data_IF_616127150808
#
_entry.id   IF_616127150808
#
_cell.length_a   1.000
_cell.length_b   1.000
_cell.length_c   1.000
_cell.angle_alpha   90.00
_cell.angle_beta   90.00
_cell.angle_gamma   90.00
#
_symmetry.space_group_name_H-M   'P 1'
#
loop_
_entity.id
_entity.type
_entity.pdbx_description
1 polymer ?
#
# COMPACT_ATOMS: atom_id res chain seq x y z
N UNK A 1 29.81 33.44 10.25
CA UNK A 1 29.83 32.81 10.95
C UNK A 1 28.80 33.22 11.88
N UNK A 2 27.82 33.82 11.61
CA UNK A 2 26.92 33.90 12.57
C UNK A 2 25.17 33.67 12.17
N UNK A 3 25.32 33.37 10.71
CA UNK A 3 23.95 32.89 10.12
C UNK A 3 23.85 31.15 10.24
N UNK A 4 25.02 30.56 10.41
CA UNK A 4 24.71 29.20 10.59
C UNK A 4 24.55 28.09 11.51
N UNK A 5 24.32 29.00 13.04
CA UNK A 5 23.81 28.88 14.51
C UNK A 5 22.79 29.24 14.76
N UNK A 6 22.00 30.29 14.04
CA UNK A 6 20.55 30.30 14.27
C UNK A 6 19.52 29.44 12.97
N UNK A 7 20.48 29.13 11.72
CA UNK A 7 19.27 28.09 11.49
C UNK A 7 19.12 26.49 11.90
N UNK A 8 19.99 26.55 12.58
CA UNK A 8 20.51 24.78 13.06
C UNK A 8 19.44 24.58 14.48
N UNK A 9 19.44 25.97 15.16
CA UNK A 9 18.56 26.24 16.31
C UNK A 9 16.97 26.21 16.15
N UNK A 10 16.30 26.92 14.88
CA UNK A 10 15.75 27.15 14.11
C UNK A 10 15.21 25.43 13.65
N UNK A 11 15.97 24.73 12.71
CA UNK A 11 15.70 23.56 12.74
C UNK A 11 15.59 22.06 13.58
N UNK A 12 16.21 22.41 14.92
CA UNK A 12 15.67 21.52 15.73
C UNK A 12 14.67 21.92 16.35
N UNK A 13 14.15 22.87 16.85
CA UNK A 13 12.87 23.11 17.35
C UNK A 13 11.84 22.80 16.45
N UNK A 14 11.87 23.02 15.25
CA UNK A 14 10.72 22.39 14.05
C UNK A 14 10.62 21.00 13.67
N UNK A 15 11.79 20.54 14.31
CA UNK A 15 12.30 19.02 14.24
C UNK A 15 10.79 18.03 15.51
N UNK A 16 11.61 19.06 16.97
CA UNK A 16 11.23 18.40 18.27
C UNK A 16 9.48 18.58 17.88
N UNK A 17 8.80 19.66 17.37
CA UNK A 17 7.24 20.04 17.31
C UNK A 17 6.70 19.30 16.41
N UNK A 18 7.13 18.47 15.42
CA UNK A 18 7.02 17.86 14.76
C UNK A 18 6.74 16.45 15.12
N UNK A 19 7.82 16.09 15.97
CA UNK A 19 8.29 14.90 16.50
C UNK A 19 6.64 14.61 17.94
N UNK A 20 6.45 15.89 18.05
CA UNK A 20 5.58 16.25 19.16
C UNK A 20 4.08 15.79 18.46
N UNK A 21 3.37 16.20 17.65
CA UNK A 21 2.20 16.29 16.69
C UNK A 21 2.29 15.26 16.04
N UNK A 22 3.17 14.34 15.98
CA UNK A 22 3.06 13.03 15.30
C UNK A 22 3.08 11.98 16.08
N UNK A 23 3.28 12.47 17.39
CA UNK A 23 2.96 11.30 18.66
C UNK A 23 1.73 11.79 19.29
N UNK A 24 1.37 12.34 19.28
CA UNK A 24 0.22 12.95 19.89
C UNK A 24 -1.34 12.71 18.82
N UNK A 25 -0.84 12.28 17.12
CA UNK A 25 -2.17 12.03 16.81
C UNK A 25 -2.52 10.50 16.39
N UNK A 26 -4.04 11.06 16.95
CA UNK A 26 -4.44 9.73 16.41
C UNK A 26 -5.88 9.83 15.27
N UNK A 27 -5.52 8.56 14.44
CA UNK A 27 -6.29 8.69 13.45
C UNK A 27 -7.76 8.43 13.50
N UNK A 28 -8.10 7.86 15.04
CA UNK A 28 -9.23 7.47 14.58
C UNK A 28 -10.07 8.58 15.19
N UNK A 29 -9.70 9.67 15.92
CA UNK A 29 -10.74 10.48 15.64
C UNK A 29 -11.13 11.78 14.94
N UNK A 30 -10.42 10.99 13.61
CA UNK A 30 -11.42 11.79 12.35
C UNK A 30 -12.49 11.27 11.54
N UNK A 31 -13.50 11.62 11.04
CA UNK A 31 -14.77 10.84 10.41
C UNK A 31 -14.51 9.78 10.01
N UNK A 32 -15.04 8.76 9.88
CA UNK A 32 -15.00 7.47 8.67
C UNK A 32 -14.80 7.72 7.11
N UNK A 33 -15.60 8.73 6.70
CA UNK A 33 -15.15 9.22 5.24
C UNK A 33 -13.99 9.89 4.91
N UNK A 34 -13.40 10.72 5.91
CA UNK A 34 -11.96 11.36 5.88
C UNK A 34 -10.90 10.09 6.15
N UNK A 35 -11.15 9.11 6.75
CA UNK A 35 -10.58 8.21 7.29
C UNK A 35 -10.15 7.14 5.71
N UNK A 36 -11.51 6.72 5.51
CA UNK A 36 -11.46 6.24 4.28
C UNK A 36 -10.61 6.86 3.06
N UNK A 37 -10.94 8.14 2.47
CA UNK A 37 -10.22 8.89 1.91
C UNK A 37 -8.46 8.57 2.02
N UNK A 38 -8.19 9.05 3.35
CA UNK A 38 -6.99 8.96 4.08
C UNK A 38 -6.29 7.87 3.94
N UNK A 39 -6.74 6.73 3.98
CA UNK A 39 -6.25 5.25 4.50
C UNK A 39 -6.98 4.45 3.31
N UNK A 40 -7.49 4.34 2.69
CA UNK A 40 -8.32 3.94 1.80
C UNK A 40 -8.84 2.10 2.39
N UNK A 41 -8.92 1.91 3.74
CA UNK A 41 -9.60 1.78 4.22
C UNK A 41 -10.87 1.81 5.43
N UNK A 42 -11.73 1.17 5.93
CA UNK A 42 -11.98 1.46 7.10
C UNK A 42 -11.47 1.23 8.35
N UNK A 43 -12.02 1.58 9.54
CA UNK A 43 -11.23 2.14 10.78
C UNK A 43 -11.00 0.19 11.36
N UNK A 44 -12.22 -0.86 11.20
CA UNK A 44 -12.02 -1.91 11.50
C UNK A 44 -10.69 -2.67 10.79
N UNK A 45 -10.89 -2.56 9.72
CA UNK A 45 -9.51 -2.77 8.75
C UNK A 45 -8.52 -2.58 8.69
N UNK A 46 -8.64 -1.18 8.84
CA UNK A 46 -7.30 -0.78 9.48
C UNK A 46 -6.68 -1.15 10.80
N UNK A 47 -7.14 -1.36 12.25
CA UNK A 47 -7.42 -1.78 13.25
C UNK A 47 -6.84 -3.13 13.14
N UNK A 48 -7.29 -3.87 12.19
CA UNK A 48 -6.68 -5.31 11.81
C UNK A 48 -5.68 -5.21 11.35
N UNK A 49 -5.24 -4.78 10.52
CA UNK A 49 -4.19 -4.14 9.78
C UNK A 49 -2.78 -3.93 11.08
N UNK A 50 -3.42 -3.04 11.65
CA UNK A 50 -2.38 -2.49 12.99
C UNK A 50 -2.38 -3.34 14.16
N UNK A 51 -2.97 -4.25 14.35
CA UNK A 51 -2.96 -5.68 15.40
C UNK A 51 -2.20 -6.30 15.02
N UNK A 52 -2.18 -6.49 13.41
CA UNK A 52 -1.68 -7.89 12.97
C UNK A 52 0.34 -7.36 12.61
N UNK A 53 0.61 -6.16 12.56
CA UNK A 53 1.86 -5.47 12.48
C UNK A 53 2.16 -5.08 13.73
N UNK A 54 1.28 -4.61 14.77
CA UNK A 54 1.99 -4.62 15.87
C UNK A 54 2.43 -6.16 16.67
N UNK A 55 1.79 -6.80 16.47
CA UNK A 55 1.81 -8.41 16.72
C UNK A 55 3.62 -8.70 16.23
N UNK A 56 3.72 -8.60 14.87
CA UNK A 56 4.87 -8.96 14.23
C UNK A 56 6.30 -7.93 14.94
N UNK A 57 5.78 -6.99 15.08
CA UNK A 57 6.52 -6.03 15.62
C UNK A 57 7.17 -5.85 16.73
N UNK A 58 6.64 -6.27 17.97
CA UNK A 58 6.97 -6.11 19.38
C UNK A 58 8.20 -7.30 19.66
N UNK A 59 9.14 -7.99 18.16
CA UNK A 59 10.08 -8.37 18.26
C UNK A 59 11.35 -7.09 17.87
N UNK A 60 11.16 -6.36 17.72
CA UNK A 60 11.96 -5.08 16.89
C UNK A 60 12.20 -3.98 17.34
N UNK A 61 13.08 -3.91 18.28
CA UNK A 61 13.13 -2.70 18.94
C UNK A 61 14.52 -1.74 18.22
N UNK A 62 14.60 -2.00 17.25
CA UNK A 62 15.68 -1.28 16.12
C UNK A 62 14.98 0.32 15.44
N UNK A 63 14.03 0.70 16.14
CA UNK A 63 13.13 2.06 15.48
C UNK A 63 12.43 2.83 15.96
N UNK A 64 12.45 3.96 16.47
CA UNK A 64 12.16 4.86 17.38
C UNK A 64 11.03 5.24 17.06
N UNK A 65 10.12 4.48 15.93
CA UNK A 65 8.37 4.89 15.65
C UNK A 65 7.89 3.80 16.20
N UNK A 66 6.87 4.40 16.56
CA UNK A 66 5.57 3.04 17.29
C UNK A 66 4.73 2.38 16.04
N UNK A 67 4.12 1.46 16.74
CA UNK A 67 3.47 0.45 15.30
C UNK A 67 2.42 0.91 14.60
N UNK A 68 1.91 1.55 15.25
CA UNK A 68 0.97 2.94 14.68
C UNK A 68 1.41 3.78 13.77
N UNK A 69 2.70 4.71 14.02
CA UNK A 69 3.14 5.26 12.89
C UNK A 69 3.51 4.70 11.75
N UNK A 70 4.12 3.67 11.65
CA UNK A 70 4.67 3.40 10.74
C UNK A 70 3.13 2.82 9.79
N UNK A 71 2.47 2.23 10.31
CA UNK A 71 1.06 1.88 9.51
C UNK A 71 0.67 2.90 8.94
N UNK A 72 0.34 4.29 9.75
CA UNK A 72 -0.35 5.57 9.09
C UNK A 72 0.76 6.07 7.77
N UNK A 73 2.36 6.29 8.37
CA UNK A 73 2.80 6.35 6.90
C UNK A 73 2.86 5.69 5.84
N UNK A 74 2.61 4.37 6.12
CA UNK A 74 2.68 3.11 4.92
C UNK A 74 1.49 3.08 4.40
N UNK A 75 0.04 3.43 4.56
CA UNK A 75 -1.34 3.69 4.53
C UNK A 75 -1.46 5.15 3.28
N UNK A 76 -1.14 5.74 4.34
CA UNK A 76 -0.84 7.09 3.50
C UNK A 76 -0.85 6.90 2.14
N UNK A 77 0.93 6.73 2.47
CA UNK A 77 1.31 6.52 1.03
C UNK A 77 0.69 6.25 0.21
N UNK A 78 0.52 4.67 0.25
CA UNK A 78 -0.47 4.09 -1.17
C UNK A 78 -2.17 4.92 -1.16
N UNK A 79 -2.24 5.69 -0.43
CA UNK A 79 -3.80 6.11 -0.69
C UNK A 79 -3.24 7.29 -1.35
N UNK A 80 -2.31 8.21 -1.13
CA UNK A 80 -1.82 9.30 -1.88
C UNK A 80 -0.79 8.96 -2.98
N UNK A 81 -0.08 8.17 -2.88
CA UNK A 81 0.92 8.04 -4.42
C UNK A 81 2.08 8.40 -4.27
N UNK A 82 2.05 9.58 -3.23
CA UNK A 82 4.22 10.15 -3.27
C UNK A 82 4.05 10.80 -1.81
N UNK A 83 4.98 11.37 -1.89
CA UNK A 83 6.04 11.62 -0.67
C UNK A 83 5.57 13.49 -0.70
N UNK A 84 4.90 13.63 -1.34
CA UNK A 84 4.47 15.08 -1.37
C UNK A 84 2.96 16.05 -1.16
N UNK A 85 2.84 16.74 -0.74
CA UNK A 85 3.51 18.22 -0.37
C UNK A 85 2.77 19.16 0.82
N UNK A 86 3.00 19.34 1.99
CA UNK A 86 3.53 20.47 2.36
C UNK A 86 2.05 21.54 2.89
N UNK A 87 1.05 21.04 2.94
CA UNK A 87 0.20 21.90 4.17
C UNK A 87 -0.26 21.08 5.62
N UNK A 88 0.04 21.74 6.26
CA UNK A 88 -0.16 21.58 7.64
C UNK A 88 -0.71 20.50 8.60
N UNK A 89 -0.62 19.19 7.92
CA UNK A 89 -1.86 18.24 8.05
C UNK A 89 -0.66 16.66 7.83
N UNK A 90 -0.05 16.87 6.93
CA UNK A 90 0.78 15.71 6.24
C UNK A 90 2.02 15.44 7.22
N UNK A 91 1.17 13.88 7.67
CA UNK A 91 2.22 13.41 8.62
C UNK A 91 3.77 12.78 7.70
N UNK A 92 3.46 12.59 6.68
CA UNK A 92 4.71 11.97 6.19
C UNK A 92 5.80 13.59 6.85
N UNK A 93 5.35 14.88 7.12
CA UNK A 93 6.33 15.73 6.96
C UNK A 93 6.92 15.90 8.30
N UNK A 94 6.51 15.09 9.32
CA UNK A 94 7.31 14.80 10.57
C UNK A 94 8.10 13.81 10.48
N UNK A 95 8.19 12.67 9.29
CA UNK A 95 9.01 11.80 9.08
C UNK A 95 10.47 12.08 7.91
N UNK A 96 11.51 11.58 7.81
CA UNK A 96 12.36 11.97 7.08
C UNK A 96 11.76 10.72 5.87
N UNK A 97 12.35 10.66 5.23
CA UNK A 97 12.20 9.89 3.64
C UNK A 97 12.61 9.13 3.67
N UNK A 98 13.69 8.63 4.35
CA UNK A 98 14.87 7.23 4.65
C UNK A 98 13.94 6.52 5.81
N UNK A 99 12.86 7.34 6.60
CA UNK A 99 12.28 6.78 7.68
C UNK A 99 10.81 5.94 7.14
N UNK A 100 10.55 6.93 6.38
CA UNK A 100 9.17 6.19 5.58
C UNK A 100 10.16 4.89 4.43
N UNK A 101 10.73 5.15 3.82
CA UNK A 101 11.10 3.99 3.11
C UNK A 101 11.33 3.00 3.55
N UNK A 102 12.23 3.26 5.09
CA UNK A 102 12.87 1.76 5.67
C UNK A 102 10.86 1.67 6.84
N UNK A 103 10.25 2.18 7.02
CA UNK A 103 9.07 1.99 7.75
C UNK A 103 8.14 1.40 6.28
N UNK A 104 7.84 1.84 5.59
CA UNK A 104 7.31 1.21 4.52
C UNK A 104 7.60 -0.29 3.61
N UNK A 105 9.31 -0.50 3.71
CA UNK A 105 9.31 -1.53 3.43
C UNK A 105 9.40 -2.88 4.27
N UNK A 106 9.44 -2.57 5.75
CA UNK A 106 9.27 -3.30 7.00
C UNK A 106 7.66 -3.83 6.88
N UNK A 107 6.58 -2.86 6.74
CA UNK A 107 5.18 -2.88 6.31
C UNK A 107 4.74 -3.89 5.62
N UNK A 108 5.47 -3.84 4.11
CA UNK A 108 5.14 -4.74 2.81
C UNK A 108 5.81 -5.80 3.18
N UNK A 109 6.64 -6.28 3.81
CA UNK A 109 7.32 -7.11 4.24
C UNK A 109 5.90 -8.23 5.26
N UNK A 110 5.66 -7.55 6.36
CA UNK A 110 5.04 -8.31 7.49
C UNK A 110 3.35 -8.40 6.63
N UNK A 111 3.16 -7.59 6.10
CA UNK A 111 1.85 -7.59 5.34
C UNK A 111 2.25 -8.95 4.35
N UNK A 112 2.97 -8.95 3.21
CA UNK A 112 3.06 -10.33 2.79
C UNK A 112 3.47 -11.69 3.36
N UNK A 113 4.00 -11.39 4.66
CA UNK A 113 3.75 -12.43 5.16
C UNK A 113 2.65 -13.04 6.03
N UNK A 114 2.06 -12.21 6.40
CA UNK A 114 0.58 -12.58 7.05
C UNK A 114 -0.45 -12.22 6.33
N UNK A 115 -1.22 -11.09 5.92
CA UNK A 115 -2.28 -11.16 4.91
C UNK A 115 -2.24 -11.40 3.68
N UNK A 116 -1.48 -11.04 2.87
CA UNK A 116 -1.79 -11.52 1.55
C UNK A 116 -1.26 -13.57 1.84
N UNK A 117 -0.96 -13.93 2.56
CA UNK A 117 -0.90 -15.52 3.11
C UNK A 117 -2.39 -15.81 3.36
N UNK A 118 -2.63 -15.12 3.83
CA UNK A 118 -4.34 -15.94 4.91
C UNK A 118 -5.54 -15.19 3.62
N UNK A 119 -5.22 -14.26 2.67
CA UNK A 119 -6.08 -13.59 2.36
C UNK A 119 -6.48 -13.33 0.14
N UNK A 120 -4.81 -13.79 -0.02
CA UNK A 120 -5.11 -13.83 -0.92
C UNK A 120 -4.59 -15.75 -1.46
N UNK A 121 -5.70 -15.80 -1.69
CA UNK A 121 -5.62 -17.88 -2.01
C UNK A 121 -6.23 -18.17 -3.40
N UNK A 122 -6.08 -19.21 -3.85
CA UNK A 122 -6.29 -19.44 -5.15
C UNK A 122 -7.54 -20.62 -4.83
N UNK A 123 -7.31 -21.24 -3.95
CA UNK A 123 -8.25 -22.83 -3.19
C UNK A 123 -9.54 -22.20 -3.42
N UNK A 124 -10.53 -23.28 -4.24
CA UNK A 124 -12.34 -23.02 -4.42
C UNK A 124 -12.56 -24.58 -4.51
N UNK A 125 -12.86 -24.47 -3.54
CA UNK A 125 -14.26 -26.39 -3.20
C UNK A 125 -14.88 -26.04 -4.43
N UNK A 126 -15.22 -27.29 -5.06
CA UNK A 126 -16.61 -27.48 -5.66
C UNK A 126 -17.49 -26.62 -5.88
N UNK A 127 -17.85 -26.65 -4.36
CA UNK A 127 -18.94 -25.86 -3.96
C UNK A 127 -19.19 -24.51 -4.35
N UNK A 128 -17.92 -23.71 -4.27
CA UNK A 128 -17.74 -22.71 -4.31
C UNK A 128 -17.59 -22.02 -5.57
N UNK A 129 -16.55 -22.89 -6.41
CA UNK A 129 -16.81 -22.62 -7.75
C UNK A 129 -18.20 -22.97 -8.63
N UNK A 130 -18.87 -23.71 -8.19
CA UNK A 130 -20.33 -23.89 -8.35
C UNK A 130 -21.27 -22.80 -8.14
N UNK A 131 -21.22 -21.78 -6.87
CA UNK A 131 -21.55 -20.73 -6.63
C UNK A 131 -21.28 -19.67 -7.44
N UNK A 132 -20.23 -19.68 -7.84
CA UNK A 132 -19.21 -18.29 -8.69
C UNK A 132 -19.73 -18.61 -9.93
N UNK A 133 -20.10 -19.66 -10.30
CA UNK A 133 -20.62 -19.62 -11.67
C UNK A 133 -22.08 -19.02 -11.71
N UNK A 134 -22.80 -19.21 -10.72
CA UNK A 134 -24.33 -19.02 -10.54
C UNK A 134 -23.92 -17.70 -10.32
N UNK A 135 -23.11 -16.53 -9.43
CA UNK A 135 -23.37 -15.13 -9.59
C UNK A 135 -22.70 -14.49 -10.16
N UNK A 136 -22.01 -14.97 -11.42
CA UNK A 136 -21.80 -14.23 -12.09
C UNK A 136 -22.21 -14.45 -13.17
N UNK A 137 -23.35 -15.90 -13.45
CA UNK A 137 -24.20 -15.64 -14.50
C UNK A 137 -25.03 -14.58 -14.38
N UNK A 138 -25.74 -14.45 -13.03
CA UNK A 138 -26.50 -13.58 -12.64
C UNK A 138 -26.09 -12.07 -12.94
N UNK A 139 -25.02 -11.97 -12.93
CA UNK A 139 -24.38 -10.45 -13.10
C UNK A 139 -24.02 -10.03 -14.69
N UNK A 140 -23.68 -11.23 -15.42
CA UNK A 140 -22.75 -10.92 -16.65
C UNK A 140 -23.52 -11.77 -17.85
N UNK A 141 -24.46 -12.51 -17.31
CA UNK A 141 -25.19 -14.12 -18.32
C UNK A 141 -24.26 -14.02 -19.13
N UNK A 142 -23.19 -14.65 -18.88
CA UNK A 142 -22.13 -15.37 -19.37
C UNK A 142 -22.08 -16.84 -18.75
N UNK A 143 -22.07 -17.83 -19.35
CA UNK A 143 -21.91 -18.98 -18.35
C UNK A 143 -20.98 -19.92 -17.93
N UNK A 144 -20.84 -20.68 -17.29
CA UNK A 144 -19.64 -21.55 -17.06
C UNK A 144 -18.13 -20.49 -16.37
N UNK A 145 -18.29 -19.27 -16.06
CA UNK A 145 -17.29 -18.62 -15.32
C UNK A 145 -17.20 -18.27 -14.09
N UNK A 146 -15.98 -18.67 -13.30
CA UNK A 146 -15.53 -18.91 -12.06
C UNK A 146 -14.89 -17.61 -11.51
N UNK A 147 -14.45 -17.54 -12.50
CA UNK A 147 -13.09 -16.40 -11.96
C UNK A 147 -12.42 -15.23 -13.11
N UNK A 148 -12.50 -14.20 -12.86
CA UNK A 148 -11.82 -13.06 -13.91
C UNK A 148 -10.73 -13.38 -13.90
N UNK A 149 -9.68 -13.17 -15.25
CA UNK A 149 -8.14 -12.56 -14.83
C UNK A 149 -8.35 -11.25 -16.13
N UNK A 150 -7.60 -10.33 -15.36
CA UNK A 150 -7.38 -9.25 -16.22
C UNK A 150 -5.58 -8.84 -16.37
N UNK A 151 -5.10 -8.14 -17.04
CA UNK A 151 -3.59 -7.32 -16.87
C UNK A 151 -3.93 -6.19 -16.92
N UNK A 152 -2.92 -5.31 -16.41
CA UNK A 152 -3.03 -4.06 -15.82
C UNK A 152 -1.05 -3.48 -15.96
N UNK A 153 -0.78 -2.53 -16.78
CA UNK A 153 0.48 -1.86 -16.48
C UNK A 153 0.62 -1.11 -15.82
N UNK A 154 1.23 -1.40 -14.70
CA UNK A 154 2.03 -0.60 -13.20
C UNK A 154 2.85 0.11 -13.65
N UNK A 155 3.09 1.87 -14.05
CA UNK A 155 4.01 2.73 -14.40
C UNK A 155 5.24 2.34 -13.30
N UNK A 156 6.24 2.67 -13.91
CA UNK A 156 7.61 2.87 -13.20
C UNK A 156 8.00 3.64 -13.80
N UNK A 157 9.28 4.34 -12.98
CA UNK A 157 10.66 5.10 -13.71
C UNK A 157 11.13 4.12 -14.28
N UNK A 158 11.99 4.19 -15.73
CA UNK A 158 13.08 3.48 -16.80
C UNK A 158 13.90 2.85 -15.60
N UNK A 159 13.92 1.53 -15.76
CA UNK A 159 14.98 0.91 -15.25
C UNK A 159 16.36 1.07 -15.67
N UNK A 160 17.38 0.96 -15.09
CA UNK A 160 19.08 1.34 -15.39
C UNK A 160 19.27 0.38 -16.77
N UNK A 161 19.19 -0.99 -16.05
CA UNK A 161 19.31 -2.62 -17.17
C UNK A 161 17.86 -2.65 -17.51
N UNK A 162 18.45 -3.12 -19.04
CA UNK A 162 17.38 -3.33 -19.57
C UNK A 162 16.08 -2.72 -19.91
N UNK A 163 15.86 -1.46 -19.89
CA UNK A 163 14.78 -1.04 -19.78
C UNK A 163 14.48 -0.39 -20.89
N UNK A 164 14.47 -1.20 -21.79
CA UNK A 164 13.64 -1.10 -23.17
C UNK A 164 12.58 -2.71 -23.23
N UNK A 165 13.08 -3.52 -22.10
CA UNK A 165 11.70 -4.83 -22.12
C UNK A 165 10.56 -3.66 -21.35
N UNK A 166 11.08 -2.92 -20.27
CA UNK A 166 9.96 -2.33 -19.55
C UNK A 166 9.08 -1.40 -20.37
N UNK A 167 9.18 -1.09 -22.02
CA UNK A 167 8.57 -0.63 -22.38
C UNK A 167 7.45 -0.27 -23.25
N UNK A 168 6.35 -0.19 -22.88
CA UNK A 168 4.99 -0.86 -23.40
C UNK A 168 4.96 -0.06 -24.96
N UNK A 169 3.77 -0.13 -25.59
CA UNK A 169 3.02 -0.22 -26.35
C UNK A 169 2.03 1.02 -26.59
N UNK A 170 1.80 1.78 -25.02
CA UNK A 170 1.25 3.36 -24.37
C UNK A 170 2.42 4.01 -24.38
N UNK A 171 3.70 4.07 -24.99
CA UNK A 171 4.58 4.97 -24.45
C UNK A 171 5.51 5.24 -23.51
N UNK A 172 4.73 4.36 -22.01
CA UNK A 172 5.45 4.52 -21.16
C UNK A 172 6.53 3.14 -20.64
N UNK A 173 7.42 3.47 -19.29
CA UNK A 173 7.83 1.78 -18.77
C UNK A 173 6.81 1.36 -18.34
N UNK A 174 6.86 0.43 -17.59
CA UNK A 174 5.65 -0.67 -16.96
C UNK A 174 6.58 -1.99 -16.42
N UNK A 175 5.43 -2.45 -15.54
CA UNK A 175 5.23 -3.73 -14.95
C UNK A 175 4.45 -4.53 -15.62
N UNK A 176 3.78 -5.47 -16.17
CA UNK A 176 2.55 -5.99 -16.46
C UNK A 176 2.44 -6.69 -15.35
N UNK A 177 0.95 -6.37 -14.59
CA UNK A 177 0.53 -7.22 -13.56
C UNK A 177 -0.41 -7.71 -14.02
N UNK A 178 -0.64 -9.08 -13.87
CA UNK A 178 -2.16 -10.28 -14.15
C UNK A 178 -2.30 -9.96 -12.48
N UNK A 179 -4.22 -10.07 -12.67
CA UNK A 179 -4.75 -10.07 -11.38
C UNK A 179 -5.64 -11.34 -11.74
N UNK A 180 -5.96 -11.67 -10.48
CA UNK A 180 -7.28 -13.09 -10.67
C UNK A 180 -7.85 -12.12 -9.69
N UNK A 181 -9.38 -12.25 -10.12
CA UNK A 181 -10.49 -11.91 -9.06
C UNK A 181 -11.88 -13.04 -9.42
N UNK A 182 -12.66 -12.85 -7.76
CA UNK A 182 -13.98 -13.48 -8.41
C UNK A 182 -14.98 -12.47 -8.29
N UNK A 183 -16.13 -12.99 -8.42
CA UNK A 183 -17.19 -12.43 -8.62
C UNK A 183 -17.47 -11.29 -7.69
N UNK A 184 -16.91 -10.69 -6.73
CA UNK A 184 -17.23 -10.19 -5.30
C UNK A 184 -15.68 -9.22 -5.14
N UNK A 185 -14.94 -9.26 -6.15
CA UNK A 185 -13.60 -8.17 -6.55
C UNK A 185 -12.90 -8.69 -5.67
N UNK A 186 -12.79 -9.86 -5.21
CA UNK A 186 -11.55 -10.50 -4.32
C UNK A 186 -10.28 -10.81 -5.06
N UNK A 187 -9.15 -10.65 -4.75
CA UNK A 187 -7.91 -10.90 -5.61
C UNK A 187 -7.53 -12.13 -4.91
N UNK A 188 -7.80 -13.52 -5.67
CA UNK A 188 -7.34 -14.49 -5.60
C UNK A 188 -6.28 -14.93 -5.85
N UNK A 189 -4.95 -14.37 -6.78
CA UNK A 189 -3.88 -14.42 -7.44
C UNK A 189 -3.24 -12.98 -7.68
N UNK A 190 -2.09 -12.70 -7.93
CA UNK A 190 -1.63 -11.26 -7.90
C UNK A 190 0.12 -12.10 -8.91
N UNK A 191 0.21 -11.69 -10.03
CA UNK A 191 1.58 -11.91 -10.97
C UNK A 191 1.70 -10.93 -10.94
N UNK A 192 3.50 -10.10 -10.92
CA UNK A 192 4.07 -8.74 -11.58
C UNK A 192 5.31 -9.01 -11.66
N UNK A 193 5.47 -10.04 -12.03
CA UNK A 193 7.03 -10.47 -12.72
C UNK A 193 7.67 -10.00 -13.95
N UNK A 194 6.11 -9.74 -14.60
CA UNK A 194 6.60 -9.79 -16.41
C UNK A 194 6.97 -7.83 -16.83
N UNK A 195 7.79 -8.08 -17.57
CA UNK A 195 8.10 -6.42 -18.22
C UNK A 195 7.17 -6.32 -19.42
N UNK A 196 6.64 -4.48 -19.23
CA UNK A 196 5.68 -4.19 -20.24
C UNK A 196 5.70 -4.21 -21.43
N UNK A 197 6.88 -4.63 -21.95
CA UNK A 197 6.62 -5.24 -23.49
C UNK A 197 6.08 -6.68 -23.61
N UNK A 198 5.27 -7.14 -22.45
CA UNK A 198 4.63 -8.69 -22.66
C UNK A 198 3.51 -7.93 -22.60
N UNK A 199 2.98 -8.42 -23.81
CA UNK A 199 1.53 -8.39 -24.01
C UNK A 199 0.62 -8.88 -23.12
N UNK A 200 -0.55 -8.55 -22.73
CA UNK A 200 -1.98 -8.91 -21.94
C UNK A 200 -2.04 -10.03 -22.49
N UNK A 201 -2.01 -11.14 -21.77
CA UNK A 201 -2.15 -12.49 -22.03
C UNK A 201 -3.49 -12.84 -21.96
#
# INVERSE_FOLDING_TARGET
FLEEDGNAYENADAKVERRRLRDMYDPFQMSDELFKKNFRLNKDAFKYVLDTFAEETQQSTLTSLSPLNRVVAALRFFAEGSYQHGVGTDYNVGMGQSTVSKSLSHFLEVMQRKLCREWIKFDQSEEEKMQAEQEFYAKASFPGVIICVDGTHIKIVKPSEEGFLYYNRKGFYSINAILVCDNRMRIKSIDARYPGCNHEG
#
